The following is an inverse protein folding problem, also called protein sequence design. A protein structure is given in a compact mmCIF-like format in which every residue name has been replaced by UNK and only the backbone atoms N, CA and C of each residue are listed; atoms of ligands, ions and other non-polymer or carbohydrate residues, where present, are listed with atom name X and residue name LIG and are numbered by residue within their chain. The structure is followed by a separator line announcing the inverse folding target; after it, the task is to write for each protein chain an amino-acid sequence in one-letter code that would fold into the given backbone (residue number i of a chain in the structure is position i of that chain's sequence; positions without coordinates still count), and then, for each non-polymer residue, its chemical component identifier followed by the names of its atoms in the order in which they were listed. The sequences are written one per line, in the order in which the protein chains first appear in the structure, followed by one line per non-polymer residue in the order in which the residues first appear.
data_IF_189249426998
#
_entry.id   IF_189249426998
#
_cell.length_a   1.000
_cell.length_b   1.000
_cell.length_c   1.000
_cell.angle_alpha   90.00
_cell.angle_beta   90.00
_cell.angle_gamma   90.00
#
_symmetry.space_group_name_H-M   'P 1'
#
loop_
_entity.id
_entity.type
_entity.pdbx_description
1 polymer ?
#
# COMPACT_ATOMS: atom_id res chain seq x y z
N UNK A 1 -21.00 21.14 6.17
CA UNK A 1 -21.03 19.45 5.64
C UNK A 1 -20.87 18.68 7.08
N UNK A 2 -21.59 17.30 6.91
CA UNK A 2 -21.56 16.51 8.18
C UNK A 2 -20.13 16.35 8.16
N UNK A 3 -19.52 15.96 9.77
CA UNK A 3 -18.37 15.14 9.94
C UNK A 3 -18.19 13.88 9.04
N UNK A 4 -19.17 13.66 8.63
CA UNK A 4 -18.98 12.11 8.05
C UNK A 4 -18.52 12.05 6.45
N UNK A 5 -18.93 13.30 6.06
CA UNK A 5 -18.64 13.57 4.98
C UNK A 5 -16.99 13.53 4.59
N UNK A 6 -16.82 14.49 5.47
CA UNK A 6 -15.06 15.31 5.33
C UNK A 6 -13.99 13.88 5.39
N UNK A 7 -14.65 13.17 6.06
CA UNK A 7 -14.10 11.80 6.12
C UNK A 7 -13.87 10.64 4.79
N UNK A 8 -15.00 10.97 4.12
CA UNK A 8 -15.53 9.95 3.02
C UNK A 8 -14.21 10.76 2.02
N UNK A 9 -14.22 12.43 1.92
CA UNK A 9 -13.37 12.77 0.92
C UNK A 9 -11.97 12.78 1.71
N UNK A 10 -11.79 12.29 2.82
CA UNK A 10 -9.93 12.66 3.26
C UNK A 10 -9.36 11.58 2.62
N UNK A 11 -7.62 12.23 2.51
CA UNK A 11 -6.72 11.17 2.32
C UNK A 11 -7.01 9.95 2.48
N UNK A 12 -6.93 8.94 1.45
CA UNK A 12 -6.22 7.27 1.81
C UNK A 12 -5.19 7.10 1.53
N UNK A 13 -4.42 6.62 2.54
CA UNK A 13 -2.45 5.52 2.52
C UNK A 13 -3.11 4.10 2.34
N UNK A 14 -2.03 3.85 1.66
CA UNK A 14 -2.26 2.04 1.60
C UNK A 14 -0.83 2.05 1.60
N UNK A 15 -0.48 1.27 2.29
CA UNK A 15 0.71 -0.03 2.47
C UNK A 15 0.62 -0.79 2.36
N UNK A 16 1.47 -1.45 1.18
CA UNK A 16 1.32 -3.04 1.07
C UNK A 16 2.26 -3.79 1.03
N UNK A 17 2.37 -4.66 1.52
CA UNK A 17 3.21 -6.37 2.01
C UNK A 17 2.69 -7.08 0.31
N UNK A 18 3.93 -6.87 -0.68
CA UNK A 18 3.71 -7.86 -1.71
C UNK A 18 3.93 -9.58 -1.86
N UNK A 19 4.84 -9.29 -0.42
CA UNK A 19 5.02 -11.03 -0.11
C UNK A 19 3.73 -11.67 0.39
N UNK A 20 3.36 -11.00 1.42
CA UNK A 20 2.28 -11.60 1.85
C UNK A 20 1.02 -11.34 0.90
N UNK A 21 0.39 -10.12 -0.22
CA UNK A 21 -0.25 -9.94 -0.44
C UNK A 21 0.39 -10.22 -2.45
N UNK A 22 0.91 -11.01 -2.83
CA UNK A 22 1.69 -10.97 -4.09
C UNK A 22 0.32 -10.20 -5.80
N UNK A 23 1.00 -9.93 -6.46
CA UNK A 23 0.30 -9.98 -7.90
C UNK A 23 -0.38 -11.21 -7.95
N UNK A 24 -1.73 -11.91 -8.63
CA UNK A 24 -1.88 -12.95 -8.83
C UNK A 24 -1.27 -12.93 -10.28
N UNK A 25 -0.98 -14.32 -10.77
CA UNK A 25 -0.30 -14.96 -11.71
C UNK A 25 -1.51 -14.65 -12.69
N UNK A 26 -0.96 -14.22 -14.05
CA UNK A 26 -1.76 -13.36 -15.32
C UNK A 26 -2.56 -11.58 -15.18
N UNK A 27 -2.54 -11.45 -13.54
CA UNK A 27 -2.81 -10.02 -13.77
C UNK A 27 -1.94 -9.04 -13.72
N UNK A 28 -2.75 -7.98 -14.66
CA UNK A 28 -1.98 -6.95 -14.91
C UNK A 28 -1.78 -5.78 -13.70
N UNK A 29 -0.74 -5.37 -13.34
CA UNK A 29 0.13 -5.08 -12.14
C UNK A 29 -0.55 -3.48 -12.27
N UNK A 30 -0.91 -3.24 -13.32
CA UNK A 30 -1.80 -1.53 -13.61
C UNK A 30 -2.69 -1.42 -13.17
N UNK A 31 -3.24 -2.78 -12.81
CA UNK A 31 -4.72 -2.91 -12.31
C UNK A 31 -4.64 -2.70 -11.16
N UNK A 32 -3.83 -2.65 -10.10
CA UNK A 32 -3.94 -2.69 -8.92
C UNK A 32 -4.31 -1.50 -7.63
N UNK A 33 -3.72 -0.37 -8.10
CA UNK A 33 -4.17 0.74 -8.18
C UNK A 33 -5.72 1.19 -8.33
N UNK A 34 -6.36 1.13 -9.84
CA UNK A 34 -7.55 1.32 -9.95
C UNK A 34 -8.48 0.01 -9.08
N UNK A 35 -8.08 -0.75 -8.96
CA UNK A 35 -9.05 -2.29 -7.84
C UNK A 35 -9.01 -1.36 -6.45
N UNK A 36 -8.20 -1.26 -6.07
CA UNK A 36 -8.08 -0.36 -4.50
C UNK A 36 -8.99 0.93 -4.85
N UNK A 37 -8.39 1.88 -5.39
CA UNK A 37 -9.20 3.07 -5.46
C UNK A 37 -11.31 2.68 -5.92
N UNK A 38 -11.20 1.59 -6.88
CA UNK A 38 -12.95 1.34 -6.36
C UNK A 38 -13.23 0.47 -5.75
N UNK A 39 -12.63 -0.25 -4.83
CA UNK A 39 -13.16 -1.02 -3.46
C UNK A 39 -13.52 0.30 -2.14
N UNK A 40 -12.71 1.20 -2.24
CA UNK A 40 -12.84 2.10 -1.19
C UNK A 40 -13.79 3.40 -2.17
N UNK A 41 -14.09 3.39 -3.21
CA UNK A 41 -15.41 4.41 -3.64
C UNK A 41 -16.69 3.45 -3.39
N UNK A 42 -16.67 1.63 -3.61
CA UNK A 42 -17.81 1.30 -3.41
C UNK A 42 -18.67 1.48 -1.69
N UNK A 43 -17.49 1.85 -0.90
CA UNK A 43 -18.18 1.81 0.48
C UNK A 43 -17.93 3.21 0.99
N UNK A 44 -18.30 4.19 -0.13
CA UNK A 44 -18.57 5.53 -0.34
C UNK A 44 -16.83 6.57 0.01
N UNK A 45 -15.84 5.98 0.00
CA UNK A 45 -14.75 6.88 0.53
C UNK A 45 -13.90 7.13 -0.95
N UNK A 46 -13.83 8.57 -1.65
CA UNK A 46 -13.17 8.63 -2.56
C UNK A 46 -12.14 10.26 -2.78
N UNK A 47 -11.45 9.74 -1.34
CA UNK A 47 -10.48 10.65 -1.42
C UNK A 47 -9.46 10.19 -2.19
N UNK A 48 -8.18 11.30 -1.86
CA UNK A 48 -7.12 10.88 -2.75
C UNK A 48 -6.15 9.23 -2.58
N UNK A 49 -5.85 8.60 -3.18
CA UNK A 49 -5.67 7.62 -2.89
C UNK A 49 -3.94 7.24 -3.31
N UNK A 50 -3.26 7.27 -2.17
CA UNK A 50 -1.35 7.00 -2.04
C UNK A 50 -1.35 5.39 -1.30
N UNK A 51 -0.65 5.18 -3.01
CA UNK A 51 -0.10 3.63 -2.39
C UNK A 51 1.64 3.31 -2.63
N UNK A 52 1.78 2.75 -1.43
CA UNK A 52 3.05 2.58 -1.47
C UNK A 52 3.31 0.40 -1.50
N UNK A 53 4.36 0.28 -2.05
CA UNK A 53 3.99 -1.20 -2.28
C UNK A 53 5.66 -1.48 -1.52
N UNK A 54 5.79 -2.54 -0.62
CA UNK A 54 6.44 -3.09 -0.01
C UNK A 54 7.59 -4.13 -0.49
N UNK A 55 8.48 -4.34 -1.31
CA UNK A 55 8.71 -5.44 -2.10
C UNK A 55 10.19 -5.97 -2.43
N UNK A 56 11.01 -6.49 -2.05
CA UNK A 56 12.30 -7.39 -2.80
C UNK A 56 12.42 -6.95 -4.21
N UNK A 57 12.80 -6.04 -4.70
CA UNK A 57 12.57 -5.32 -5.86
C UNK A 57 13.68 -6.61 -6.24
N UNK A 58 14.80 -7.00 -5.95
CA UNK A 58 15.50 -8.55 -6.58
C UNK A 58 14.57 -9.62 -6.67
N UNK A 59 14.12 -9.73 -6.31
CA UNK A 59 13.13 -11.22 -6.47
C UNK A 59 11.69 -10.48 -7.00
N UNK A 60 11.44 -9.21 -7.40
CA UNK A 60 9.85 -8.48 -8.07
C UNK A 60 10.38 -8.86 -9.20
N UNK A 61 9.25 -9.38 -10.60
CA UNK A 61 9.64 -9.64 -12.00
C UNK A 61 9.83 -7.44 -11.85
N UNK A 62 10.75 -7.27 -13.20
CA UNK A 62 10.59 -6.03 -13.27
C UNK A 62 9.86 -5.02 -14.39
N UNK A 63 8.94 -6.12 -14.75
CA UNK A 63 7.72 -5.62 -15.61
C UNK A 63 6.01 -4.85 -14.51
N UNK A 64 6.74 -5.93 -13.06
CA UNK A 64 5.37 -5.75 -12.55
C UNK A 64 6.13 -4.52 -12.15
N UNK A 65 7.15 -4.47 -11.62
CA UNK A 65 7.50 -2.95 -10.59
C UNK A 65 7.26 -1.87 -11.92
N UNK A 66 7.62 -2.09 -12.95
CA UNK A 66 7.39 -0.77 -14.33
C UNK A 66 5.91 -0.73 -14.23
N UNK A 67 5.38 -1.48 -14.20
CA UNK A 67 3.91 -1.53 -14.02
C UNK A 67 2.86 -0.51 -13.03
N UNK A 68 3.68 -1.00 -11.65
CA UNK A 68 3.26 -0.11 -10.57
C UNK A 68 3.49 1.56 -10.63
N UNK A 69 4.91 1.27 -11.26
CA UNK A 69 5.28 2.49 -11.55
C UNK A 69 5.07 3.47 -12.48
N UNK A 70 4.43 2.70 -13.22
CA UNK A 70 3.22 3.91 -14.17
C UNK A 70 1.90 4.15 -14.37
N UNK A 71 1.55 3.59 -12.88
CA UNK A 71 -0.20 4.26 -12.45
C UNK A 71 0.13 4.89 -11.22
N UNK A 72 1.46 5.44 -11.03
CA UNK A 72 1.51 5.98 -9.64
C UNK A 72 1.58 5.16 -7.99
N UNK A 73 1.76 4.40 -8.34
CA UNK A 73 2.63 3.56 -7.38
C UNK A 73 3.63 3.09 -6.61
N UNK A 74 3.70 3.93 -5.60
CA UNK A 74 5.27 3.97 -5.30
C UNK A 74 5.88 2.42 -4.50
N UNK A 75 7.29 2.28 -4.85
CA UNK A 75 7.85 1.12 -4.62
C UNK A 75 9.21 1.16 -3.79
N UNK A 76 8.67 0.66 -2.66
CA UNK A 76 9.69 0.67 -1.44
C UNK A 76 10.32 -0.89 -1.76
N UNK A 77 11.61 -1.00 -1.88
CA UNK A 77 12.73 -2.00 -2.00
C UNK A 77 12.70 -2.25 -0.61
N UNK A 78 12.35 -3.73 0.09
CA UNK A 78 12.75 -3.83 1.52
C UNK A 78 13.51 -5.33 1.48
N UNK A 79 14.11 -6.17 2.47
CA UNK A 79 14.44 -7.21 2.50
C UNK A 79 13.19 -7.95 2.96
N UNK A 80 12.82 -9.01 2.42
CA UNK A 80 11.79 -9.72 2.98
C UNK A 80 11.31 -9.86 4.42
N UNK A 81 12.26 -9.92 5.14
CA UNK A 81 12.16 -10.22 7.21
C UNK A 81 12.23 -8.89 7.72
N UNK A 82 12.24 -7.69 6.80
CA UNK A 82 12.42 -6.43 7.50
C UNK A 82 11.24 -5.75 7.21
N UNK A 83 10.08 -6.56 5.80
CA UNK A 83 9.19 -5.61 5.77
C UNK A 83 8.29 -4.84 6.47
N UNK A 84 7.33 -5.98 7.43
CA UNK A 84 6.53 -5.72 8.61
C UNK A 84 7.48 -4.63 9.45
N UNK A 85 8.62 -4.62 10.07
CA UNK A 85 8.85 -3.16 10.86
C UNK A 85 8.88 -2.10 9.95
N UNK A 86 9.49 -2.25 8.59
CA UNK A 86 9.64 -1.14 7.59
C UNK A 86 8.67 -0.66 7.32
N UNK A 87 7.40 -1.10 7.03
CA UNK A 87 6.24 -0.52 7.13
C UNK A 87 5.29 0.21 8.24
N UNK A 88 5.61 -0.49 9.76
CA UNK A 88 5.45 0.14 10.64
C UNK A 88 6.17 1.60 10.95
N UNK A 89 7.43 1.94 10.53
CA UNK A 89 7.76 2.84 11.15
C UNK A 89 7.83 3.84 10.04
N UNK A 90 6.91 3.30 8.55
CA UNK A 90 6.72 4.97 7.79
C UNK A 90 5.11 5.10 8.30
N UNK A 91 4.56 4.12 8.94
CA UNK A 91 3.30 4.30 9.42
C UNK A 91 3.03 5.03 10.58
N UNK A 92 4.31 5.30 11.38
CA UNK A 92 4.01 5.87 12.53
C UNK A 92 4.91 7.23 12.24
N UNK A 93 5.82 7.57 11.14
CA UNK A 93 6.02 8.18 10.88
C UNK A 93 5.44 9.58 10.46
N UNK A 94 4.41 8.73 9.07
CA UNK A 94 3.56 9.50 8.60
C UNK A 94 2.08 10.04 9.17
N UNK A 95 2.09 9.58 10.43
CA UNK A 95 0.95 10.03 11.11
C UNK A 95 0.85 11.42 12.01
N UNK A 96 2.31 12.07 12.54
CA UNK A 96 3.13 12.96 12.80
C UNK A 96 2.80 14.25 11.86
N UNK A 97 2.70 13.60 10.64
CA UNK A 97 2.21 14.89 9.84
C UNK A 97 0.83 14.61 9.03
N UNK A 98 0.13 14.18 9.24
CA UNK A 98 -1.56 13.75 8.58
C UNK A 98 -2.07 13.04 9.86
N UNK A 99 -2.65 14.21 10.69
CA UNK A 99 -3.86 14.12 11.60
C UNK A 99 -5.23 13.91 10.94
N UNK A 100 -6.22 13.19 11.72
CA UNK A 100 -7.32 12.59 11.33
C UNK A 100 -8.12 14.15 10.66
N UNK A 101 -8.99 14.14 9.82
CA UNK A 101 -9.48 12.88 9.39
C UNK A 101 -8.94 12.49 8.13
N UNK A 102 -8.68 11.04 8.00
CA UNK A 102 -7.60 10.22 6.92
C UNK A 102 -7.90 8.78 7.52
N UNK A 103 -7.94 8.18 6.21
CA UNK A 103 -7.90 7.07 5.82
C UNK A 103 -6.60 5.88 5.62
N UNK A 104 -6.00 4.91 6.87
CA UNK A 104 -5.33 3.85 6.29
C UNK A 104 -5.63 2.65 6.03
N UNK A 105 -5.11 2.31 5.24
CA UNK A 105 -5.21 0.88 4.49
C UNK A 105 -4.05 0.23 4.67
N UNK A 106 -4.18 -1.12 5.42
CA UNK A 106 -2.97 -2.53 5.65
C UNK A 106 -3.15 -3.30 4.70
N UNK A 107 -2.22 -3.62 3.73
CA UNK A 107 -2.57 -4.39 2.84
C UNK A 107 -1.61 -5.96 2.94
N UNK A 108 -1.76 -6.52 4.55
CA UNK A 108 -0.46 -7.78 4.96
C UNK A 108 -1.42 -8.73 5.73
N UNK A 109 -0.73 -10.16 5.91
CA UNK A 109 -1.33 -11.10 6.77
C UNK A 109 -0.63 -10.74 8.23
N UNK A 110 0.53 -9.75 8.35
CA UNK A 110 1.09 -10.14 9.94
C UNK A 110 0.73 -8.58 10.20
N UNK A 111 -0.61 -8.11 10.17
CA UNK A 111 -1.00 -6.97 10.63
C UNK A 111 -1.47 -7.35 12.05
N UNK A 112 -2.31 -9.09 12.37
CA UNK A 112 -2.30 -9.52 13.47
C UNK A 112 -1.21 -9.48 14.16
N UNK A 113 -0.67 -9.06 15.22
CA UNK A 113 0.86 -9.08 15.65
C UNK A 113 0.99 -8.08 15.75
N UNK A 114 2.31 -7.95 15.54
CA UNK A 114 3.32 -6.57 15.16
C UNK A 114 2.91 -5.06 15.13
N UNK A 115 1.83 -5.06 14.96
CA UNK A 115 0.75 -4.07 14.56
C UNK A 115 -0.31 -3.49 15.40
N UNK A 116 -0.74 -4.44 15.83
CA UNK A 116 -2.25 -4.60 16.43
C UNK A 116 -2.50 -3.85 17.98
N UNK A 117 -1.59 -3.51 18.66
CA UNK A 117 -1.91 -2.74 19.89
C UNK A 117 -1.46 -1.51 19.84
N UNK A 118 -0.70 -1.17 19.07
CA UNK A 118 -0.03 0.30 18.74
C UNK A 118 -1.64 0.70 17.87
N UNK A 119 -1.79 -0.44 16.41
CA UNK A 119 -3.38 0.47 16.03
C UNK A 119 -4.26 0.81 16.86
N UNK A 120 -4.78 -0.35 17.52
CA UNK A 120 -5.85 -0.38 18.52
C UNK A 120 -6.26 0.63 20.11
N UNK A 121 -4.69 1.08 19.91
CA UNK A 121 -4.14 2.38 21.28
C UNK A 121 -4.50 3.83 20.12
N UNK A 122 -4.30 3.43 18.67
CA UNK A 122 -4.26 4.77 18.16
C UNK A 122 -5.97 4.97 17.62
N UNK A 123 -6.46 3.77 17.11
CA UNK A 123 -8.54 3.66 17.18
C UNK A 123 -9.10 4.70 18.50
N UNK A 124 -8.75 4.17 19.38
CA UNK A 124 -9.13 5.01 21.18
C UNK A 124 -9.00 6.05 20.67
N UNK A 125 -8.00 6.72 20.50
CA UNK A 125 -6.96 7.76 20.85
C UNK A 125 -7.52 8.93 19.71
N UNK A 126 -8.12 8.63 18.66
CA UNK A 126 -7.82 9.15 17.17
C UNK A 126 -8.92 8.66 16.56
N UNK A 127 -9.53 10.09 15.18
CA UNK A 127 -10.46 9.69 14.44
C UNK A 127 -10.12 8.72 13.04
N UNK A 128 -8.78 7.90 13.02
CA UNK A 128 -8.17 7.63 11.81
C UNK A 128 -9.56 6.20 11.32
N UNK A 129 -9.79 6.23 10.17
CA UNK A 129 -9.98 4.83 9.83
C UNK A 129 -9.43 3.81 9.13
N UNK A 130 -9.58 2.63 9.52
CA UNK A 130 -8.80 1.56 9.78
C UNK A 130 -9.18 0.53 8.70
N UNK A 131 -9.09 0.33 7.51
CA UNK A 131 -8.83 -0.90 6.36
C UNK A 131 -8.17 -2.06 6.19
N UNK A 132 -8.62 -2.63 5.51
CA UNK A 132 -7.46 -3.81 5.67
C UNK A 132 -7.58 -5.07 4.49
N UNK A 133 -6.51 -5.61 3.92
CA UNK A 133 -6.93 -6.51 3.56
C UNK A 133 -5.64 -7.07 3.04
N UNK A 134 -6.02 -8.68 3.26
CA UNK A 134 -4.71 -9.88 3.69
C UNK A 134 -5.55 -11.25 2.45
N UNK A 135 -4.25 -11.59 2.36
CA UNK A 135 -4.31 -13.21 1.37
C UNK A 135 -5.15 -14.19 2.25
N UNK A 136 -4.54 -14.59 2.96
CA UNK A 136 -6.04 -15.69 4.16
C UNK A 136 -6.23 -14.79 5.59
N UNK A 137 -8.20 -14.96 5.26
CA UNK A 137 -8.18 -14.23 6.63
C UNK A 137 -7.82 -14.81 7.70
N UNK A 138 -7.17 -14.45 8.82
CA UNK A 138 -6.25 -14.48 9.86
C UNK A 138 -7.31 -14.35 11.56
N UNK A 139 -8.00 -15.20 12.06
CA UNK A 139 -9.49 -15.19 12.75
C UNK A 139 -8.51 -14.62 14.52
N UNK A 140 -7.39 -14.08 14.43
CA UNK A 140 -6.71 -13.97 15.69
C UNK A 140 -6.67 -12.67 15.83
N UNK A 141 -7.07 -11.83 15.83
CA UNK A 141 -6.94 -10.72 16.74
C UNK A 141 -8.58 -9.62 16.59
N UNK A 142 -9.56 -10.01 17.94
CA UNK A 142 -10.59 -9.12 17.57
C UNK A 142 -10.57 -7.74 18.04
N UNK A 143 -9.59 -7.42 18.63
CA UNK A 143 -9.28 -6.29 19.01
C UNK A 143 -9.13 -4.67 17.94
N UNK A 144 -9.03 -4.99 16.70
CA UNK A 144 -9.14 -4.10 15.94
C UNK A 144 -10.29 -3.43 15.45
N UNK A 145 -10.89 -2.57 15.31
CA UNK A 145 -11.81 -2.14 14.82
C UNK A 145 -11.31 -1.97 13.54
N UNK A 146 -11.88 -2.71 12.62
CA UNK A 146 -11.92 -2.78 11.00
C UNK A 146 -12.83 -2.19 9.94
N UNK A 147 -12.96 -0.96 9.86
CA UNK A 147 -13.93 -0.43 9.03
C UNK A 147 -14.59 -0.97 7.76
N UNK A 148 -13.41 -1.32 7.05
CA UNK A 148 -13.27 -2.23 5.58
C UNK A 148 -11.92 -3.79 5.85
N UNK A 149 -12.96 -4.30 5.36
CA UNK A 149 -11.96 -5.85 5.42
C UNK A 149 -12.17 -6.28 4.22
N UNK A 150 -10.86 -6.75 2.99
CA UNK A 150 -10.94 -7.81 2.03
C UNK A 150 -10.02 -8.79 1.91
N UNK A 151 -10.48 -9.79 1.27
CA UNK A 151 -9.50 -10.94 0.54
C UNK A 151 -8.74 -10.55 -0.38
N UNK A 152 -7.72 -10.31 -0.46
CA UNK A 152 -6.72 -9.39 -1.59
C UNK A 152 -7.50 -10.10 -2.80
N UNK A 153 -7.13 -11.39 -3.26
CA UNK A 153 -7.43 -12.32 -4.65
C UNK A 153 -8.82 -11.49 -4.76
N UNK A 154 -9.82 -11.37 -4.06
CA UNK A 154 -11.44 -10.69 -4.41
C UNK A 154 -11.17 -9.25 -4.51
N UNK A 155 -10.28 -8.51 -3.60
CA UNK A 155 -10.16 -7.26 -4.31
C UNK A 155 -9.90 -6.77 -5.63
N UNK A 156 -9.19 -7.59 -5.73
CA UNK A 156 -8.20 -7.92 -7.18
C UNK A 156 -9.19 -8.26 -8.08
N UNK A 157 -9.99 -8.98 -8.21
CA UNK A 157 -11.14 -9.81 -8.99
C UNK A 157 -12.23 -8.75 -9.66
N UNK A 158 -12.77 -8.10 -8.42
CA UNK A 158 -13.92 -7.09 -8.53
C UNK A 158 -13.42 -5.51 -9.38
N UNK A 159 -11.55 -5.92 -9.67
CA UNK A 159 -11.55 -5.11 -10.41
C UNK A 159 -11.24 -4.74 -11.78
N UNK A 160 -12.21 -5.97 -12.19
CA UNK A 160 -11.92 -5.97 -14.30
C UNK A 160 -12.90 -5.38 -14.74
N UNK A 161 -13.14 -3.67 -14.18
CA UNK A 161 -13.68 -2.96 -14.83
C UNK A 161 -13.05 -1.95 -16.22
N UNK A 162 -13.28 -1.51 -17.53
CA UNK A 162 -12.54 -0.95 -18.29
C UNK A 162 -11.33 0.36 -17.23
N UNK A 163 -10.36 0.96 -17.65
CA UNK A 163 -9.59 1.94 -17.21
C UNK A 163 -10.09 2.77 -17.13
N UNK A 164 -9.71 3.37 -15.60
CA UNK A 164 -10.54 4.62 -15.62
C UNK A 164 -9.28 5.28 -16.13
N UNK A 165 -9.49 6.62 -16.91
CA UNK A 165 -8.73 7.44 -17.47
C UNK A 165 -7.82 8.42 -16.09
N UNK A 166 -6.61 7.97 -15.83
CA UNK A 166 -5.82 8.29 -14.92
C UNK A 166 -5.60 10.32 -15.27
N UNK A 167 -6.10 10.41 -14.12
CA UNK A 167 -5.79 12.21 -13.87
C UNK A 167 -5.21 12.11 -12.81
N UNK A 168 -4.33 13.02 -13.51
CA UNK A 168 -2.65 13.92 -12.72
C UNK A 168 -2.30 12.68 -11.90
N UNK A 169 -1.20 12.14 -12.37
CA UNK A 169 -0.22 11.18 -11.78
C UNK A 169 0.32 11.56 -10.93
N UNK A 170 0.74 11.81 -9.67
CA UNK A 170 1.65 11.82 -9.00
C UNK A 170 2.74 10.86 -9.47
N UNK A 171 3.81 11.65 -9.67
CA UNK A 171 5.35 11.10 -9.98
C UNK A 171 5.50 9.64 -8.66
N UNK A 172 5.74 8.57 -9.42
CA UNK A 172 6.38 7.45 -8.55
C UNK A 172 7.27 7.27 -8.35
N UNK A 173 7.81 7.40 -6.99
CA UNK A 173 9.06 6.74 -6.72
C UNK A 173 9.30 5.68 -6.52
N UNK A 174 10.63 4.91 -6.34
CA UNK A 174 11.27 3.59 -6.11
C UNK A 174 12.23 4.14 -4.88
N UNK A 175 12.89 3.74 -3.92
CA UNK A 175 13.05 3.89 -2.92
C UNK A 175 13.57 2.64 -1.73
N UNK A 176 14.82 2.58 -1.75
CA UNK A 176 15.36 1.55 -1.31
C UNK A 176 15.44 1.73 0.67
N UNK A 177 14.73 1.01 1.45
CA UNK A 177 14.87 1.37 2.96
C UNK A 177 16.40 0.91 3.42
N UNK A 178 16.75 -0.19 3.06
CA UNK A 178 17.86 -0.59 3.54
C UNK A 178 18.89 0.63 3.55
N UNK A 179 18.85 1.13 2.45
CA UNK A 179 20.44 2.03 2.17
C UNK A 179 19.84 3.92 2.45
N UNK A 180 18.49 4.00 2.54
CA UNK A 180 17.88 5.40 2.31
C UNK A 180 18.13 6.38 1.30
N UNK A 181 17.97 5.42 -0.05
CA UNK A 181 17.81 6.29 -1.58
C UNK A 181 17.15 6.08 -2.08
N UNK A 182 16.67 6.93 -2.41
CA UNK A 182 15.47 7.69 -3.62
C UNK A 182 15.64 7.81 -5.01
N UNK A 183 14.61 7.04 -6.02
CA UNK A 183 14.92 7.50 -7.29
C UNK A 183 13.74 7.57 -8.27
N UNK A 184 13.68 8.72 -8.86
CA UNK A 184 12.20 9.24 -9.57
C UNK A 184 11.78 7.97 -10.82
N UNK A 185 12.56 7.37 -11.46
CA UNK A 185 12.62 6.76 -12.64
C UNK A 185 13.38 5.26 -12.71
N UNK A 186 13.33 4.18 -13.51
CA UNK A 186 14.00 3.34 -14.19
C UNK A 186 14.01 4.04 -15.57
N UNK A 187 14.92 4.95 -16.01
CA UNK A 187 15.36 4.86 -17.30
C UNK A 187 15.83 3.43 -17.47
N UNK A 188 15.16 3.00 -18.98
CA UNK A 188 15.57 2.25 -19.29
C UNK A 188 17.13 2.01 -20.23
N UNK A 189 17.96 1.46 -19.09
CA UNK A 189 19.71 2.04 -19.32
C UNK A 189 20.61 1.26 -18.78
N UNK A 190 21.18 0.37 -19.16
CA UNK A 190 22.40 -0.41 -18.57
C UNK A 190 22.76 -0.21 -16.84
N UNK A 191 22.89 -1.57 -16.58
CA UNK A 191 23.70 -2.48 -15.20
C UNK A 191 24.89 -2.18 -15.64
N UNK A 192 25.64 -1.22 -15.09
CA UNK A 192 27.22 -0.62 -15.41
C UNK A 192 27.62 -1.65 -14.10
N UNK A 193 28.07 -2.61 -14.15
CA UNK A 193 28.56 -3.48 -12.87
C UNK A 193 29.64 -2.40 -12.50
N UNK A 194 29.45 -2.28 -11.02
CA UNK A 194 30.13 -2.01 -9.74
C UNK A 194 30.96 -2.76 -9.97
N UNK A 195 32.13 -2.77 -9.91
CA UNK A 195 33.24 -4.17 -9.56
C UNK A 195 33.39 -3.91 -8.18
N UNK A 196 33.62 -4.90 -7.39
CA UNK A 196 33.86 -5.63 -6.62
C UNK A 196 34.94 -5.87 -6.33
N UNK A 197 36.28 -4.90 -6.39
CA UNK A 197 37.69 -5.45 -6.19
C UNK A 197 38.19 -4.86 -4.99
N UNK A 198 38.35 -5.93 -3.84
CA UNK A 198 39.09 -6.47 -3.01
C UNK A 198 37.99 -5.72 -1.77
#
# INVERSE_FOLDING_TARGET
MSGNDAVKTAKIVVWWDMKDCPIPEGYDARQVRPSIERACKKIGYSGPVSITAYADQTQTPAHHLQALSSTGVAVAHTISECTCKLMYEDIVEWRDHNPPPATMMIISDHVEGDFSWDLARLQQRTRYKLFMAYSVQTYKDLFLLRNAAWLWKKLLEEGGGAPLVAGGLSSAMFYCKSCKFDCQSLESGEIQEASLEL
#
